data_IF_129522097226
#
_entry.id   IF_129522097226
#
_cell.length_a   1.000
_cell.length_b   1.000
_cell.length_c   1.000
_cell.angle_alpha   90.00
_cell.angle_beta   90.00
_cell.angle_gamma   90.00
#
_symmetry.space_group_name_H-M   'P 1'
#
loop_
_entity.id
_entity.type
_entity.pdbx_description
1 polymer ?
#
# COMPACT_ATOMS: atom_id res chain seq x y z
N UNK A 1 -15.93 -23.13 -2.88
CA UNK A 1 -14.99 -22.86 -1.88
C UNK A 1 -13.83 -22.26 -2.13
N UNK A 2 -13.46 -21.84 -3.44
CA UNK A 2 -12.41 -21.81 -3.76
C UNK A 2 -12.69 -20.22 -3.63
N UNK A 3 -13.39 -19.20 -4.49
CA UNK A 3 -13.68 -18.09 -4.33
C UNK A 3 -13.79 -17.23 -3.20
N UNK A 4 -14.40 -17.76 -2.29
CA UNK A 4 -13.83 -17.43 -0.95
C UNK A 4 -12.71 -16.83 -0.52
N UNK A 5 -11.36 -17.82 -0.89
CA UNK A 5 -9.66 -17.57 -0.54
C UNK A 5 -9.23 -17.15 -1.32
N UNK A 6 -9.93 -15.85 -2.05
CA UNK A 6 -9.28 -15.50 -3.28
C UNK A 6 -9.10 -13.46 -2.26
N UNK A 7 -9.76 -13.81 -1.51
CA UNK A 7 -9.86 -12.42 -0.47
C UNK A 7 -8.16 -11.80 -0.40
N UNK A 8 -7.58 -12.67 0.14
CA UNK A 8 -6.22 -11.99 0.88
C UNK A 8 -5.34 -11.91 -0.80
N UNK A 9 -5.81 -12.67 -1.85
CA UNK A 9 -5.03 -12.19 -2.59
C UNK A 9 -5.25 -10.46 -3.51
N UNK A 10 -6.56 -10.57 -3.60
CA UNK A 10 -6.88 -9.37 -4.03
C UNK A 10 -7.05 -7.98 -2.87
N UNK A 11 -7.22 -8.53 -1.89
CA UNK A 11 -6.09 -7.54 -0.88
C UNK A 11 -4.58 -7.03 -1.07
N UNK A 12 -3.54 -8.53 -0.81
CA UNK A 12 -2.34 -7.91 -1.40
C UNK A 12 -2.20 -7.25 -2.81
N UNK A 13 -3.30 -7.13 -3.74
CA UNK A 13 -3.39 -6.29 -5.18
C UNK A 13 -3.65 -5.21 -4.95
N UNK A 14 -4.35 -4.76 -4.24
CA UNK A 14 -4.72 -3.57 -3.62
C UNK A 14 -3.61 -2.44 -3.23
N UNK A 15 -2.68 -2.91 -2.52
CA UNK A 15 -1.18 -2.16 -2.05
C UNK A 15 -0.25 -2.04 -3.27
N UNK A 16 -0.94 -2.58 -4.39
CA UNK A 16 0.28 -2.32 -5.58
C UNK A 16 -0.22 -0.84 -6.20
N UNK A 17 -1.52 -0.80 -6.18
CA UNK A 17 -2.27 0.22 -6.50
C UNK A 17 -2.14 1.31 -5.74
N UNK A 18 -1.45 1.23 -4.28
CA UNK A 18 -1.39 3.10 -3.84
C UNK A 18 -0.12 3.04 -4.34
N UNK A 19 1.38 2.41 -4.50
CA UNK A 19 2.43 2.51 -4.60
C UNK A 19 2.46 3.64 -6.03
N UNK A 20 1.72 2.72 -6.94
CA UNK A 20 1.23 3.02 -8.24
C UNK A 20 0.97 4.34 -8.63
N UNK A 21 0.28 4.69 -7.97
CA UNK A 21 -0.95 6.29 -7.84
C UNK A 21 0.33 7.51 -7.15
N UNK A 22 1.09 6.51 -6.57
CA UNK A 22 2.19 7.83 -5.44
C UNK A 22 3.09 7.88 -6.85
N UNK A 23 3.56 6.84 -7.73
CA UNK A 23 4.73 6.81 -8.58
C UNK A 23 4.09 7.83 -9.66
N UNK A 24 2.67 7.62 -10.07
CA UNK A 24 2.49 8.25 -11.07
C UNK A 24 2.24 9.78 -10.84
N UNK A 25 2.04 10.31 -9.21
CA UNK A 25 1.88 11.37 -9.10
C UNK A 25 3.19 12.29 -9.24
N UNK A 26 4.42 11.47 -8.54
CA UNK A 26 5.72 11.92 -8.64
C UNK A 26 6.34 11.92 -10.15
N UNK A 27 5.77 11.01 -10.62
CA UNK A 27 6.26 11.25 -12.44
C UNK A 27 6.11 12.47 -13.11
N UNK A 28 4.33 12.60 -12.75
CA UNK A 28 3.94 13.80 -13.23
C UNK A 28 4.50 15.26 -12.44
N UNK A 29 5.13 15.33 -11.70
CA UNK A 29 5.45 16.84 -10.96
C UNK A 29 7.10 16.76 -11.01
N UNK A 30 7.78 16.29 -11.86
CA UNK A 30 9.29 15.96 -12.82
C UNK A 30 9.10 16.44 -13.88
N UNK A 31 9.39 17.68 -14.25
CA UNK A 31 9.44 18.46 -15.87
C UNK A 31 10.79 18.94 -16.35
N UNK A 32 11.13 18.95 -16.92
CA UNK A 32 12.74 19.20 -17.74
C UNK A 32 12.46 20.80 -17.29
N UNK A 33 13.78 21.56 -17.36
CA UNK A 33 13.66 23.60 -17.67
C UNK A 33 13.78 23.74 -19.45
N UNK A 34 12.60 24.62 -19.26
CA UNK A 34 13.09 26.35 -18.49
C UNK A 34 11.45 25.79 -17.77
N UNK A 35 10.83 25.04 -17.71
CA UNK A 35 9.42 25.28 -16.89
C UNK A 35 9.49 24.91 -15.18
N UNK A 36 10.02 24.11 -14.79
CA UNK A 36 10.49 24.07 -13.19
C UNK A 36 11.95 24.20 -12.72
N UNK A 37 12.25 24.62 -12.40
CA UNK A 37 13.64 24.01 -11.19
C UNK A 37 13.60 23.23 -10.20
N UNK A 38 13.87 21.58 -10.52
CA UNK A 38 13.58 20.77 -9.56
C UNK A 38 14.89 21.32 -8.26
N UNK A 39 14.52 21.58 -6.97
CA UNK A 39 14.80 21.44 -5.60
C UNK A 39 15.84 20.57 -5.45
N UNK A 40 16.85 20.60 -4.80
CA UNK A 40 17.40 19.29 -4.03
C UNK A 40 16.23 19.20 -2.92
N UNK A 41 15.42 19.53 -1.88
CA UNK A 41 14.39 19.21 -1.10
C UNK A 41 13.24 18.86 -1.80
N UNK A 42 12.85 18.79 -2.82
CA UNK A 42 11.52 18.66 -3.79
C UNK A 42 12.00 17.13 -3.61
N UNK A 43 13.12 16.70 -4.34
CA UNK A 43 14.57 15.60 -4.23
C UNK A 43 13.89 14.43 -3.17
N UNK A 44 14.69 15.20 -1.56
CA UNK A 44 14.21 14.35 -0.78
C UNK A 44 12.69 14.33 -0.57
N UNK A 45 11.73 14.79 -0.55
CA UNK A 45 10.53 14.56 -0.70
C UNK A 45 9.43 13.93 -0.99
N UNK A 46 10.47 13.82 -1.97
CA UNK A 46 9.46 12.92 -3.10
C UNK A 46 10.50 11.21 -2.81
N UNK A 47 11.31 11.25 -2.52
CA UNK A 47 12.04 9.93 -2.26
C UNK A 47 11.62 9.39 -0.88
N UNK A 48 11.14 10.54 0.13
CA UNK A 48 10.36 10.26 1.72
C UNK A 48 9.10 9.66 1.27
N UNK A 49 8.37 10.33 0.29
CA UNK A 49 6.94 9.85 -0.27
C UNK A 49 6.99 8.39 -1.27
N UNK A 50 7.78 8.36 -1.57
CA UNK A 50 8.14 6.66 -2.01
C UNK A 50 8.34 5.99 -1.52
N UNK A 51 9.39 5.96 0.11
CA UNK A 51 9.98 4.84 1.33
C UNK A 51 8.60 4.90 2.16
N UNK A 52 8.07 6.20 2.14
CA UNK A 52 6.43 6.39 3.04
C UNK A 52 5.44 5.44 2.45
N UNK A 53 4.73 5.54 1.22
CA UNK A 53 3.85 4.06 0.99
C UNK A 53 4.68 3.10 0.70
N UNK A 54 5.99 2.79 0.23
CA UNK A 54 6.63 1.55 -0.25
C UNK A 54 7.05 0.76 1.31
N UNK A 55 7.85 0.94 2.45
CA UNK A 55 7.96 0.25 3.25
C UNK A 55 6.84 -0.39 4.00
N UNK A 56 5.92 0.46 4.96
CA UNK A 56 4.16 0.12 4.78
C UNK A 56 3.59 -0.79 3.70
N UNK A 57 3.75 -0.55 3.21
CA UNK A 57 2.84 -1.76 2.10
C UNK A 57 3.38 -2.87 1.77
N UNK A 58 4.67 -3.25 1.73
CA UNK A 58 5.64 -3.82 1.99
C UNK A 58 5.27 -5.14 3.80
N UNK A 59 5.07 -4.46 4.63
CA UNK A 59 5.16 -4.90 5.95
C UNK A 59 3.49 -5.74 5.75
N UNK A 60 2.72 -4.86 5.44
CA UNK A 60 1.21 -5.32 5.24
C UNK A 60 0.86 -6.63 4.09
N UNK A 61 1.32 -6.28 3.29
CA UNK A 61 1.54 -7.34 2.23
C UNK A 61 1.92 -8.71 2.76
N UNK A 62 3.20 -8.37 3.63
CA UNK A 62 3.72 -9.51 4.54
C UNK A 62 2.35 -10.46 5.67
N UNK A 63 1.71 -9.37 6.27
CA UNK A 63 1.16 -9.63 7.40
C UNK A 63 -0.40 -10.11 6.54
N UNK A 64 -0.41 -9.95 5.27
CA UNK A 64 -2.04 -10.41 4.55
C UNK A 64 -1.43 -11.80 4.18
N UNK A 65 -0.12 -12.07 3.78
CA UNK A 65 0.34 -13.48 3.11
C UNK A 65 0.37 -14.62 4.23
N UNK A 66 0.75 -13.76 5.22
CA UNK A 66 0.98 -15.07 6.69
C UNK A 66 -0.63 -15.28 6.83
N UNK A 67 -1.60 -14.34 7.34
CA UNK A 67 -2.92 -14.43 8.29
C UNK A 67 -3.51 -15.28 6.75
N UNK A 68 -3.54 -15.07 5.71
CA UNK A 68 -4.23 -15.73 4.27
C UNK A 68 -3.83 -17.16 4.19
N UNK A 69 -2.86 -17.65 4.70
CA UNK A 69 -1.73 -18.99 4.38
C UNK A 69 -2.53 -19.53 5.98
N UNK A 70 -2.32 -18.93 6.98
CA UNK A 70 -3.07 -19.66 8.19
C UNK A 70 -4.68 -19.75 8.50
N UNK A 71 -4.97 -18.65 7.50
CA UNK A 71 -6.62 -18.38 7.82
C UNK A 71 -7.55 -19.64 6.60
N UNK A 72 -6.67 -19.39 6.14
CA UNK A 72 -7.45 -20.45 4.52
C UNK A 72 -7.02 -22.12 4.89
N UNK A 73 -6.17 -22.14 5.14
CA UNK A 73 -5.82 -23.80 6.36
C UNK A 73 -7.04 -24.15 7.51
N UNK A 74 -7.21 -23.22 8.61
CA UNK A 74 -8.15 -23.78 9.11
C UNK A 74 -9.21 -23.50 9.19
N UNK A 75 -10.03 -22.19 7.89
CA UNK A 75 -11.09 -22.22 7.26
C UNK A 75 -11.83 -23.76 6.70
N UNK A 76 -10.78 -24.51 6.04
CA UNK A 76 -10.80 -25.82 5.82
C UNK A 76 -11.45 -27.07 7.06
N UNK A 77 -11.06 -26.55 7.49
CA UNK A 77 -11.68 -27.45 9.29
C UNK A 77 -12.85 -26.80 10.26
N UNK A 78 -13.11 -25.11 9.68
CA UNK A 78 -14.00 -24.68 10.12
C UNK A 78 -14.55 -23.38 9.62
N UNK A 79 -15.72 -23.45 9.18
CA UNK A 79 -15.92 -22.13 8.14
C UNK A 79 -16.46 -20.90 8.49
N UNK A 80 -16.55 -21.30 10.33
CA UNK A 80 -16.91 -19.93 11.07
C UNK A 80 -16.15 -19.30 11.35
N UNK A 81 -14.55 -19.43 11.01
CA UNK A 81 -13.66 -18.69 11.19
C UNK A 81 -13.81 -17.70 10.42
N UNK A 82 -14.35 -17.52 9.30
CA UNK A 82 -14.32 -16.69 8.29
C UNK A 82 -13.63 -15.45 8.25
N UNK A 83 -14.83 -15.35 9.14
CA UNK A 83 -15.26 -13.32 9.46
C UNK A 83 -13.89 -13.02 10.43
N UNK A 84 -13.50 -13.78 11.25
CA UNK A 84 -12.12 -13.22 11.92
C UNK A 84 -11.08 -13.60 10.94
N UNK A 85 -11.00 -14.31 10.18
CA UNK A 85 -10.03 -14.19 9.13
C UNK A 85 -10.23 -12.78 8.38
N UNK A 86 -11.36 -12.41 7.73
CA UNK A 86 -11.25 -10.74 7.21
C UNK A 86 -10.95 -10.37 7.62
N UNK A 87 -11.56 -10.00 9.52
CA UNK A 87 -11.17 -9.21 10.00
C UNK A 87 -9.73 -8.54 10.33
N UNK A 88 -9.56 -9.64 10.77
CA UNK A 88 -7.46 -9.60 10.56
C UNK A 88 -6.90 -8.73 9.66
N UNK A 89 -7.47 -9.23 7.83
CA UNK A 89 -7.18 -8.85 6.99
C UNK A 89 -7.25 -7.23 6.71
N UNK A 90 -8.24 -6.53 7.18
CA UNK A 90 -8.31 -5.24 6.97
C UNK A 90 -7.84 -4.49 8.19
N UNK A 91 -7.39 -5.14 9.05
CA UNK A 91 -6.35 -4.02 10.12
C UNK A 91 -5.02 -4.28 9.42
N UNK A 92 -4.64 -5.32 8.84
CA UNK A 92 -3.12 -5.58 7.86
C UNK A 92 -3.09 -4.30 7.09
N UNK A 93 -4.25 -4.14 6.17
CA UNK A 93 -4.63 -3.03 5.18
C UNK A 93 -4.26 -1.87 5.49
N UNK A 94 -4.90 -1.49 6.90
CA UNK A 94 -4.65 -0.40 7.05
C UNK A 94 -3.52 0.61 7.31
N UNK A 95 -2.44 -0.29 7.28
CA UNK A 95 -0.86 -0.35 7.50
C UNK A 95 -0.55 0.69 6.26
N UNK A 96 -0.79 -0.08 5.44
CA UNK A 96 -0.35 0.64 3.91
C UNK A 96 -1.37 2.10 3.29
N UNK A 97 -2.84 2.01 3.94
CA UNK A 97 -3.43 3.60 3.44
C UNK A 97 -2.66 4.28 4.51
N UNK A 98 -2.28 3.82 5.53
CA UNK A 98 -1.53 5.49 6.17
C UNK A 98 -0.32 6.00 5.93
N UNK A 99 0.75 4.82 4.84
CA UNK A 99 1.61 5.22 4.15
C UNK A 99 1.20 6.11 2.67
N UNK A 100 0.23 5.35 2.21
CA UNK A 100 -0.34 6.38 1.25
C UNK A 100 -0.64 7.85 1.52
N UNK A 101 -1.08 8.47 2.56
CA UNK A 101 -1.88 9.47 3.29
C UNK A 101 -0.56 10.45 3.50
N UNK A 102 0.63 9.52 4.12
CA UNK A 102 1.54 10.33 4.88
C UNK A 102 2.26 11.11 3.46
N UNK A 103 2.32 9.86 2.07
CA UNK A 103 2.96 10.16 0.73
C UNK A 103 1.93 11.28 -0.01
N UNK A 104 0.97 11.10 0.30
CA UNK A 104 0.18 12.67 -0.65
C UNK A 104 0.90 14.14 0.12
N UNK A 105 0.24 13.41 1.28
CA UNK A 105 0.66 14.72 2.24
C UNK A 105 2.36 15.70 2.03
N UNK A 106 3.47 14.40 2.01
CA UNK A 106 5.15 14.85 1.47
C UNK A 106 4.46 15.93 0.20
N UNK A 107 3.93 14.97 -1.03
CA UNK A 107 3.56 15.33 -2.31
C UNK A 107 3.23 16.61 -2.50
N UNK A 108 2.21 16.81 -1.96
CA UNK A 108 1.55 18.15 -1.79
C UNK A 108 2.22 19.30 -1.25
N UNK A 109 3.08 19.24 -0.10
CA UNK A 109 4.57 20.05 0.34
C UNK A 109 5.61 19.92 -0.23
N UNK A 110 5.91 19.44 -1.60
CA UNK A 110 6.93 19.50 -2.71
C UNK A 110 6.89 20.28 -4.20
N UNK A 111 5.02 20.55 -3.91
CA UNK A 111 4.62 21.28 -4.63
C UNK A 111 4.55 22.56 -4.64
N UNK A 112 4.21 22.56 -3.42
CA UNK A 112 4.17 24.56 -2.60
C UNK A 112 5.87 24.91 -2.23
#
# INVERSE_FOLDING_TARGET
MIMKCLIPVVMSGILAVYALVISVLIASDIRPPPDKHYSLYDGIMHMAAGLSVGLPGLAAGYAIGIVGDVGVRAYMRQSRIFVGMVLILIFAEVLGLYGLIVALILNTRAQG
#
